data_IF_438046195018
#
_entry.id   IF_438046195018
#
_cell.length_a   1.000
_cell.length_b   1.000
_cell.length_c   1.000
_cell.angle_alpha   90.00
_cell.angle_beta   90.00
_cell.angle_gamma   90.00
#
_symmetry.space_group_name_H-M   'P 1'
#
loop_
_entity.id
_entity.type
_entity.pdbx_description
1 polymer ?
#
# COMPACT_ATOMS: atom_id res chain seq x y z
N UNK A 1 16.22 2.09 -2.84
CA UNK A 1 14.77 1.87 -2.15
C UNK A 1 15.71 1.33 -0.72
N UNK A 2 15.26 1.97 0.60
CA UNK A 2 15.98 1.28 1.87
C UNK A 2 14.88 -0.09 2.49
N UNK A 3 15.18 -0.79 2.81
CA UNK A 3 14.59 -1.98 4.04
C UNK A 3 14.95 -1.52 5.19
N UNK A 4 14.12 -1.37 6.09
CA UNK A 4 14.23 -1.66 7.22
C UNK A 4 13.39 -3.21 8.19
N UNK A 5 13.74 -4.09 9.03
CA UNK A 5 12.86 -4.49 9.71
C UNK A 5 13.66 -5.13 11.30
N UNK A 6 12.99 -5.21 11.64
CA UNK A 6 13.39 -5.98 13.39
C UNK A 6 12.64 -7.23 13.53
N UNK A 7 13.18 -8.56 13.61
CA UNK A 7 13.01 -9.63 14.12
C UNK A 7 12.36 -9.36 15.36
N UNK A 8 11.08 -10.23 16.04
CA UNK A 8 10.74 -10.57 17.31
C UNK A 8 10.49 -11.67 17.60
N UNK A 9 10.34 -11.88 19.01
CA UNK A 9 9.52 -12.99 19.48
C UNK A 9 7.98 -12.43 19.44
N UNK A 10 7.07 -12.90 20.02
CA UNK A 10 5.51 -13.01 19.68
C UNK A 10 5.36 -11.63 21.07
N UNK A 11 6.18 -11.98 21.94
CA UNK A 11 5.99 -10.85 23.04
C UNK A 11 6.43 -9.18 22.55
N UNK A 12 6.96 -9.50 21.30
CA UNK A 12 7.56 -7.78 20.17
C UNK A 12 9.03 -7.70 21.27
N UNK A 13 9.42 -8.82 21.84
CA UNK A 13 10.78 -8.37 22.53
C UNK A 13 11.89 -8.45 20.75
N UNK A 14 12.83 -8.03 20.87
CA UNK A 14 13.70 -7.35 19.24
C UNK A 14 14.80 -9.21 19.88
N UNK A 15 14.83 -9.77 18.50
CA UNK A 15 15.48 -11.02 17.88
C UNK A 15 16.90 -11.04 16.95
N UNK A 16 17.63 -10.73 17.36
CA UNK A 16 18.79 -10.53 16.95
C UNK A 16 19.15 -8.97 16.34
N UNK A 17 20.11 -8.68 15.45
CA UNK A 17 20.48 -7.11 15.09
C UNK A 17 19.24 -6.82 13.86
N UNK A 18 18.92 -5.37 13.88
CA UNK A 18 17.96 -5.17 12.60
C UNK A 18 18.90 -5.38 11.89
N UNK A 19 17.89 -5.21 10.56
CA UNK A 19 18.10 -5.50 8.97
C UNK A 19 17.38 -3.73 8.76
N UNK A 20 18.65 -2.82 8.33
CA UNK A 20 18.62 -2.09 7.74
C UNK A 20 19.70 -1.67 6.36
N UNK A 21 19.15 -2.00 5.21
CA UNK A 21 19.84 -2.43 3.68
C UNK A 21 19.25 -0.90 2.79
N UNK A 22 20.23 -0.80 1.79
CA UNK A 22 20.05 -0.37 0.99
C UNK A 22 20.13 -1.07 -0.56
N UNK A 23 18.74 -1.17 -1.31
CA UNK A 23 18.91 -1.70 -2.35
C UNK A 23 19.49 -0.58 -3.42
N UNK A 24 20.00 -0.86 -4.33
CA UNK A 24 20.79 -0.09 -5.38
C UNK A 24 20.05 0.43 -6.88
N UNK A 25 19.89 1.75 -6.80
CA UNK A 25 19.32 2.85 -7.77
C UNK A 25 19.60 2.07 -9.06
N UNK A 26 18.57 1.79 -10.20
CA UNK A 26 18.95 1.00 -11.59
C UNK A 26 19.34 2.41 -12.28
N UNK A 27 19.83 2.23 -13.47
CA UNK A 27 20.36 3.53 -14.40
C UNK A 27 19.29 3.88 -15.19
N UNK A 28 17.66 2.94 -15.25
CA UNK A 28 16.54 3.48 -16.10
C UNK A 28 15.71 3.97 -14.85
N UNK A 29 16.12 4.15 -14.18
CA UNK A 29 14.91 4.88 -13.13
C UNK A 29 15.74 6.66 -12.43
N UNK A 30 14.57 7.47 -12.77
CA UNK A 30 14.67 8.82 -11.92
C UNK A 30 14.05 8.41 -10.61
N UNK A 31 14.50 9.27 -9.87
CA UNK A 31 14.34 9.04 -8.66
C UNK A 31 13.06 10.10 -7.91
N UNK A 32 12.12 9.31 -7.00
CA UNK A 32 11.15 10.28 -6.52
C UNK A 32 12.11 11.92 -6.04
N UNK A 33 11.75 13.03 -6.67
CA UNK A 33 12.61 13.83 -5.32
C UNK A 33 12.07 14.27 -4.18
N UNK A 34 10.30 14.24 -4.07
CA UNK A 34 9.81 14.13 -3.08
C UNK A 34 10.58 13.22 -1.60
N UNK A 35 10.66 11.97 -2.34
CA UNK A 35 11.05 10.90 -1.60
C UNK A 35 12.61 10.93 -0.96
N UNK A 36 13.27 11.29 -2.08
CA UNK A 36 14.72 11.88 -1.68
C UNK A 36 14.90 13.12 -0.53
N UNK A 37 13.75 13.88 -0.66
CA UNK A 37 13.59 15.11 0.32
C UNK A 37 13.41 14.73 1.57
N UNK A 38 12.24 13.55 1.78
CA UNK A 38 12.13 12.87 2.84
C UNK A 38 12.91 12.57 3.61
N UNK A 39 13.77 11.03 2.64
CA UNK A 39 14.57 10.14 3.47
C UNK A 39 16.11 10.66 3.84
N UNK A 40 16.41 11.94 2.54
CA UNK A 40 18.02 11.93 2.58
C UNK A 40 18.87 10.93 1.86
N UNK A 41 17.98 9.74 1.54
CA UNK A 41 18.87 8.93 0.74
C UNK A 41 19.08 9.45 -1.13
N UNK A 42 20.48 9.63 -1.26
CA UNK A 42 20.55 9.53 -2.57
C UNK A 42 21.09 8.84 -3.80
N UNK A 43 20.70 9.08 -4.73
CA UNK A 43 21.20 7.26 -5.14
C UNK A 43 22.77 7.15 -6.04
N UNK A 44 23.73 8.26 -5.51
CA UNK A 44 25.15 7.48 -5.67
C UNK A 44 25.15 6.99 -4.05
N UNK A 45 24.31 7.27 -2.87
CA UNK A 45 24.50 6.31 -1.83
C UNK A 45 24.21 5.41 -1.80
N UNK A 46 22.73 4.64 -2.59
CA UNK A 46 22.74 3.72 -3.02
C UNK A 46 23.33 2.90 -3.52
N UNK A 47 24.33 3.24 -4.82
CA UNK A 47 25.44 2.53 -5.63
C UNK A 47 26.74 2.31 -4.33
N UNK A 48 26.94 3.22 -3.75
CA UNK A 48 28.42 2.56 -2.76
C UNK A 48 27.75 1.74 -2.01
N UNK A 49 27.00 2.12 -1.12
CA UNK A 49 26.21 0.79 0.29
C UNK A 49 25.11 0.42 -0.17
N UNK A 50 24.78 -0.22 -1.35
CA UNK A 50 23.43 -1.04 -1.39
C UNK A 50 24.07 -1.93 -1.97
N UNK A 51 23.08 -3.01 -2.27
CA UNK A 51 22.87 -4.68 -2.68
C UNK A 51 22.47 -4.13 -3.88
N UNK A 52 22.44 -5.11 -4.77
CA UNK A 52 21.96 -5.42 -6.28
C UNK A 52 20.09 -5.89 -6.08
N UNK A 53 19.25 -5.67 -7.03
CA UNK A 53 17.46 -6.23 -6.59
C UNK A 53 17.92 -7.36 -6.70
N UNK A 54 18.46 -8.24 -7.29
CA UNK A 54 18.32 -9.96 -7.29
C UNK A 54 19.13 -9.92 -5.96
N UNK A 55 20.27 -9.92 -5.46
CA UNK A 55 20.62 -10.00 -4.41
C UNK A 55 19.73 -9.66 -3.31
N UNK A 56 19.08 -8.74 -3.02
CA UNK A 56 18.41 -8.37 -1.72
C UNK A 56 16.65 -9.09 -2.43
N UNK A 57 16.42 -9.32 -2.98
CA UNK A 57 15.22 -10.01 -3.57
C UNK A 57 15.48 -12.08 -2.67
N UNK A 58 16.90 -12.16 -2.92
CA UNK A 58 16.85 -13.54 -2.21
C UNK A 58 17.21 -13.48 -0.95
N UNK A 59 18.21 -12.60 -0.31
CA UNK A 59 18.04 -12.31 1.35
C UNK A 59 16.75 -12.24 1.50
N UNK A 60 15.64 -11.45 1.49
CA UNK A 60 14.69 -11.39 1.84
C UNK A 60 13.90 -12.55 1.54
N UNK A 61 13.65 -13.41 0.99
CA UNK A 61 12.57 -14.46 0.61
C UNK A 61 13.65 -15.69 1.57
N UNK A 62 15.41 -15.44 1.79
CA UNK A 62 15.76 -16.51 2.73
C UNK A 62 15.76 -16.55 3.75
N UNK A 63 16.13 -15.23 4.61
CA UNK A 63 16.65 -14.56 5.93
C UNK A 63 15.45 -14.19 6.03
N UNK A 64 14.67 -13.42 5.67
CA UNK A 64 14.13 -12.00 6.50
C UNK A 64 12.49 -13.06 6.45
N UNK A 65 11.91 -13.08 5.28
CA UNK A 65 10.64 -13.98 4.65
C UNK A 65 10.52 -15.35 5.28
N UNK A 66 11.55 -15.89 6.32
CA UNK A 66 11.44 -17.21 6.47
C UNK A 66 10.03 -17.59 7.30
N UNK A 67 9.93 -19.56 7.35
CA UNK A 67 8.88 -20.22 7.29
C UNK A 67 8.63 -19.86 9.22
N UNK A 68 7.17 -19.46 8.95
CA UNK A 68 6.40 -19.22 10.11
C UNK A 68 6.27 -17.61 10.75
N UNK A 69 7.27 -16.80 9.57
CA UNK A 69 7.17 -15.19 10.01
C UNK A 69 6.05 -14.59 9.97
N UNK A 70 5.43 -13.70 10.92
CA UNK A 70 4.35 -12.61 10.73
C UNK A 70 5.22 -11.64 10.38
N UNK A 71 4.96 -11.02 8.52
CA UNK A 71 5.20 -9.53 7.90
C UNK A 71 4.38 -8.66 8.85
N UNK A 72 4.71 -7.89 9.53
CA UNK A 72 4.02 -6.31 10.16
C UNK A 72 4.94 -5.34 10.06
N UNK A 73 3.00 -4.23 9.53
CA UNK A 73 3.66 -3.45 9.16
C UNK A 73 2.66 -1.86 9.13
N UNK A 74 2.90 -1.29 8.87
CA UNK A 74 1.75 -0.25 9.21
C UNK A 74 0.92 0.72 8.14
N UNK A 75 -0.30 0.51 7.60
CA UNK A 75 -0.34 0.54 6.17
C UNK A 75 0.32 -0.66 5.26
N UNK A 76 1.04 -1.24 5.33
CA UNK A 76 1.73 -2.05 4.77
C UNK A 76 0.66 -2.95 3.35
N UNK A 77 0.23 -3.74 3.89
CA UNK A 77 -1.02 -4.44 2.85
C UNK A 77 -1.48 -3.14 1.68
N UNK A 78 -1.27 -2.13 1.84
CA UNK A 78 -1.65 -1.05 0.52
C UNK A 78 -0.58 -0.61 -0.17
N UNK A 79 0.33 -0.92 0.58
CA UNK A 79 1.68 -0.16 0.50
C UNK A 79 3.36 -0.57 -0.10
N UNK A 80 3.64 -1.46 0.86
CA UNK A 80 4.85 -1.70 0.75
C UNK A 80 4.38 -3.34 0.34
N UNK A 81 3.19 -3.97 0.60
CA UNK A 81 3.44 -5.70 0.32
C UNK A 81 2.71 -5.31 -1.61
N UNK A 82 2.10 -4.67 -1.59
CA UNK A 82 2.07 -4.07 -3.11
C UNK A 82 3.47 -3.34 -4.23
N UNK A 83 3.96 -2.89 -3.27
CA UNK A 83 5.80 -3.03 -3.78
C UNK A 83 6.43 -4.33 -3.80
N UNK A 84 6.65 -4.39 -2.95
CA UNK A 84 7.55 -6.48 -2.87
C UNK A 84 6.58 -7.16 -3.79
N UNK A 85 5.29 -7.09 -4.05
CA UNK A 85 5.27 -8.07 -5.21
C UNK A 85 5.78 -7.55 -6.19
N UNK A 86 5.78 -6.11 -7.01
CA UNK A 86 6.35 -5.62 -8.20
C UNK A 86 7.78 -6.20 -8.30
N UNK A 87 8.06 -5.70 -7.25
CA UNK A 87 9.87 -6.06 -6.52
C UNK A 87 10.13 -7.43 -7.01
N UNK A 88 9.79 -8.54 -6.50
CA UNK A 88 9.65 -9.67 -6.69
C UNK A 88 9.65 -10.53 -8.03
N UNK A 89 8.33 -9.71 -8.29
CA UNK A 89 7.94 -10.05 -9.90
C UNK A 89 9.02 -9.95 -10.94
N UNK A 90 9.37 -8.52 -11.04
CA UNK A 90 10.65 -8.17 -12.19
C UNK A 90 11.87 -8.46 -11.51
N UNK A 91 12.12 -9.38 -10.33
CA UNK A 91 13.62 -10.10 -9.76
C UNK A 91 13.01 -11.53 -9.98
N UNK A 92 12.14 -12.20 -10.77
CA UNK A 92 11.95 -14.02 -10.99
C UNK A 92 11.78 -14.49 -10.16
N UNK A 93 11.08 -13.70 -8.60
CA UNK A 93 10.91 -14.57 -7.72
C UNK A 93 8.97 -14.33 -7.56
N UNK A 94 8.68 -15.51 -6.57
CA UNK A 94 7.27 -15.33 -6.84
C UNK A 94 6.79 -14.33 -5.75
N UNK A 95 5.81 -13.84 -6.65
CA UNK A 95 5.24 -12.05 -5.82
C UNK A 95 4.37 -12.55 -4.79
N UNK A 96 4.01 -13.98 -4.26
CA UNK A 96 3.32 -14.09 -3.11
C UNK A 96 3.20 -14.92 -2.23
N UNK A 97 4.06 -16.24 -2.32
CA UNK A 97 4.24 -16.92 -1.56
C UNK A 97 4.90 -16.21 -0.17
N UNK A 98 5.71 -15.79 -0.15
CA UNK A 98 6.25 -14.59 1.17
C UNK A 98 5.20 -14.62 2.21
N UNK A 99 4.05 -14.02 1.55
CA UNK A 99 2.87 -13.45 2.59
C UNK A 99 1.72 -14.75 2.67
N UNK A 100 2.02 -16.01 2.50
CA UNK A 100 1.06 -17.18 3.17
C UNK A 100 1.63 -18.59 3.42
N UNK A 101 2.52 -18.64 2.46
CA UNK A 101 3.16 -20.06 1.98
C UNK A 101 3.89 -20.38 3.39
N UNK A 102 4.47 -21.76 3.37
CA UNK A 102 5.08 -22.44 4.96
C UNK A 102 4.72 -21.76 6.32
N UNK A 103 3.15 -21.50 6.53
CA UNK A 103 2.81 -21.02 7.51
C UNK A 103 3.15 -19.40 7.89
N UNK A 104 3.70 -18.74 7.06
CA UNK A 104 3.85 -17.08 6.65
C UNK A 104 2.91 -16.37 6.75
N UNK A 105 2.58 -15.35 7.22
CA UNK A 105 1.61 -14.44 7.11
C UNK A 105 2.09 -12.83 7.07
N UNK A 106 0.82 -12.43 7.06
CA UNK A 106 1.07 -10.75 6.58
C UNK A 106 0.07 -10.08 8.38
N UNK A 107 0.48 -9.10 8.73
CA UNK A 107 -0.25 -8.10 9.72
C UNK A 107 0.11 -6.82 9.51
N UNK A 108 -1.26 -5.90 8.99
CA UNK A 108 -1.41 -4.81 9.16
C UNK A 108 -1.87 -3.98 10.29
N UNK A 109 -1.06 -2.92 11.14
CA UNK A 109 -1.67 -2.34 12.58
C UNK A 109 -2.69 -1.28 12.53
N UNK A 110 -2.39 -0.45 11.04
CA UNK A 110 -2.79 0.72 11.09
C UNK A 110 -4.50 0.67 11.24
N UNK A 111 -4.96 -0.51 10.67
CA UNK A 111 -6.58 -0.75 10.93
C UNK A 111 -6.86 -1.42 12.41
N UNK A 112 -5.72 -2.17 12.79
CA UNK A 112 -6.10 -2.48 14.15
C UNK A 112 -6.05 -1.23 15.33
N UNK A 113 -5.12 -0.03 14.70
CA UNK A 113 -5.02 1.01 15.73
C UNK A 113 -6.57 1.74 15.20
N UNK A 114 -7.02 1.46 13.97
CA UNK A 114 -8.24 2.25 14.39
C UNK A 114 -9.57 1.56 14.91
N UNK A 115 -9.59 0.04 14.99
CA UNK A 115 -10.36 -0.67 15.36
C UNK A 115 -10.15 -0.32 17.29
N UNK A 116 -9.28 -0.37 17.67
CA UNK A 116 -8.48 -0.08 18.74
C UNK A 116 -9.14 1.08 19.67
N UNK A 117 -8.97 2.11 18.75
CA UNK A 117 -9.24 3.61 19.53
C UNK A 117 -10.71 3.85 19.43
N UNK A 118 -11.90 2.98 18.20
CA UNK A 118 -12.74 2.83 18.30
C UNK A 118 -13.19 1.79 19.16
N UNK A 119 -12.85 1.16 19.87
CA UNK A 119 -13.64 0.29 20.00
C UNK A 119 -13.02 0.13 22.31
N UNK A 120 -11.97 0.57 22.03
CA UNK A 120 -11.14 0.51 23.51
C UNK A 120 -10.06 1.33 23.43
N UNK A 121 -10.19 2.86 23.74
CA UNK A 121 -9.59 3.49 23.72
C UNK A 121 -8.29 3.98 24.91
N UNK A 122 -8.99 3.03 26.06
CA UNK A 122 -8.44 3.28 27.47
C UNK A 122 -6.88 2.85 27.05
N UNK A 123 -6.05 3.87 28.08
CA UNK A 123 -4.62 2.66 28.48
C UNK A 123 -3.70 3.82 27.42
N UNK A 124 -4.30 4.11 26.03
CA UNK A 124 -3.52 4.61 25.32
C UNK A 124 -4.00 6.66 24.95
N UNK A 125 -2.67 7.37 24.83
CA UNK A 125 -3.00 8.46 24.23
C UNK A 125 -3.05 8.84 22.74
N UNK A 126 -4.38 9.27 22.41
CA UNK A 126 -4.58 9.29 21.07
C UNK A 126 -4.66 10.47 20.16
N UNK A 127 -3.47 10.54 19.61
CA UNK A 127 -3.35 11.89 18.59
C UNK A 127 -4.25 12.69 18.21
N UNK A 128 -4.58 14.52 18.02
CA UNK A 128 -5.68 14.93 17.87
C UNK A 128 -4.80 16.05 17.19
N UNK A 129 -5.23 16.29 15.76
CA UNK A 129 -4.16 17.17 15.36
C UNK A 129 -5.31 18.48 14.52
N UNK A 130 -4.71 19.57 15.00
CA UNK A 130 -5.62 20.42 13.88
C UNK A 130 -5.04 20.97 12.33
N UNK A 131 -6.62 20.57 11.79
CA UNK A 131 -6.63 21.02 10.94
C UNK A 131 -8.21 21.68 10.39
N UNK A 132 -7.58 23.57 9.39
CA UNK A 132 -8.88 24.42 9.07
C UNK A 132 -9.52 24.67 10.48
N UNK A 133 -9.05 24.78 11.50
CA UNK A 133 -9.52 24.95 12.83
C UNK A 133 -10.30 24.09 13.11
N UNK A 134 -10.13 22.70 12.98
CA UNK A 134 -11.08 21.65 13.56
C UNK A 134 -10.17 20.81 14.24
N UNK A 135 -10.33 19.94 15.24
CA UNK A 135 -9.80 19.24 15.92
C UNK A 135 -9.77 17.57 15.27
N UNK A 136 -9.20 16.94 14.78
CA UNK A 136 -9.28 15.61 13.89
C UNK A 136 -8.28 14.98 14.71
N UNK A 137 -9.04 13.90 14.98
CA UNK A 137 -8.19 12.43 14.83
C UNK A 137 -7.58 11.69 13.92
N UNK A 138 -6.22 12.24 14.28
CA UNK A 138 -5.08 11.20 13.38
C UNK A 138 -4.70 9.66 14.00
N UNK A 139 -4.31 8.91 12.90
CA UNK A 139 -4.14 7.79 13.24
C UNK A 139 -2.51 7.09 12.62
N UNK A 140 -1.93 8.04 12.19
CA UNK A 140 -0.38 8.42 11.74
C UNK A 140 0.42 7.69 12.79
N UNK A 141 1.23 6.67 12.51
CA UNK A 141 2.56 6.38 12.97
C UNK A 141 3.62 7.08 14.01
N UNK A 142 3.77 8.00 13.55
CA UNK A 142 4.60 9.26 14.19
C UNK A 142 3.91 10.22 15.35
N UNK A 143 2.52 10.47 14.99
CA UNK A 143 2.29 11.07 15.77
C UNK A 143 1.36 10.16 16.91
N UNK A 144 1.35 8.75 17.00
CA UNK A 144 1.03 7.84 17.68
C UNK A 144 1.96 7.61 18.54
N UNK A 145 3.76 7.25 17.81
CA UNK A 145 5.03 7.48 18.73
C UNK A 145 4.90 8.34 20.00
N UNK A 146 5.13 9.32 19.40
CA UNK A 146 5.14 10.75 20.04
C UNK A 146 4.16 11.10 21.20
N UNK A 147 2.87 10.97 20.81
CA UNK A 147 2.08 11.01 21.54
C UNK A 147 2.28 9.55 22.89
N UNK A 148 2.67 8.64 22.56
CA UNK A 148 3.30 7.44 23.63
C UNK A 148 4.87 6.89 23.97
N UNK A 149 5.21 8.65 24.20
CA UNK A 149 6.86 8.92 24.16
C UNK A 149 7.55 8.01 23.56
N UNK A 150 7.50 6.86 22.46
CA UNK A 150 8.27 5.90 21.46
C UNK A 150 8.94 6.81 20.29
N UNK A 151 9.33 8.01 20.26
CA UNK A 151 10.00 8.80 19.23
C UNK A 151 11.25 8.53 19.53
N UNK A 152 11.72 8.17 18.41
CA UNK A 152 13.25 8.23 18.57
C UNK A 152 13.60 9.21 17.54
N UNK A 153 14.93 10.12 18.20
CA UNK A 153 15.07 11.05 17.71
C UNK A 153 15.74 11.86 15.95
N UNK A 154 15.55 10.41 15.49
CA UNK A 154 16.03 10.20 13.95
C UNK A 154 14.88 9.87 12.99
N UNK A 155 13.76 10.98 13.27
CA UNK A 155 12.14 10.92 12.23
C UNK A 155 12.92 10.74 11.39
N UNK A 156 12.24 9.84 10.28
CA UNK A 156 12.17 9.26 8.77
C UNK A 156 13.34 8.57 8.47
N UNK A 157 14.03 7.81 9.72
CA UNK A 157 15.02 6.75 9.41
C UNK A 157 14.24 5.38 9.36
N UNK A 158 14.12 4.79 8.64
CA UNK A 158 13.25 3.63 8.36
C UNK A 158 13.32 2.68 9.36
N UNK A 159 14.74 2.80 9.89
CA UNK A 159 14.39 2.03 11.32
C UNK A 159 14.40 2.46 12.70
N UNK A 160 13.85 3.92 12.10
CA UNK A 160 12.95 4.44 13.70
C UNK A 160 11.86 3.97 13.68
N UNK A 161 11.38 4.13 12.37
CA UNK A 161 10.11 3.55 12.11
C UNK A 161 9.72 2.32 12.47
N UNK A 162 10.82 1.39 12.19
CA UNK A 162 9.84 -0.05 12.75
C UNK A 162 9.87 -0.03 14.10
N UNK A 163 11.16 0.78 14.84
CA UNK A 163 10.94 0.77 16.63
C UNK A 163 9.76 1.34 17.10
N UNK A 164 9.50 2.32 16.11
CA UNK A 164 8.10 3.27 16.58
C UNK A 164 7.08 1.94 16.44
N UNK A 165 7.04 1.73 15.47
CA UNK A 165 5.87 0.31 15.13
C UNK A 165 5.59 -1.14 16.39
N UNK A 166 6.76 -1.23 16.99
CA UNK A 166 7.42 -2.09 17.88
C UNK A 166 6.90 -1.52 19.34
N UNK A 167 7.27 -0.17 19.53
CA UNK A 167 6.49 0.74 20.89
C UNK A 167 4.89 0.50 20.73
N UNK A 168 4.42 0.88 19.61
CA UNK A 168 2.94 0.95 19.14
C UNK A 168 2.43 -0.59 19.03
N UNK A 169 2.59 -1.44 18.53
CA UNK A 169 2.29 -2.76 18.93
C UNK A 169 2.60 -3.58 20.33
N UNK A 170 3.58 -3.20 20.98
CA UNK A 170 3.51 -3.46 22.45
C UNK A 170 2.69 -2.49 23.20
N UNK A 171 2.34 -1.46 23.22
CA UNK A 171 1.21 -0.46 23.63
C UNK A 171 -0.28 -1.41 23.54
N UNK A 172 -0.32 -1.54 22.24
CA UNK A 172 -1.76 -2.09 21.57
C UNK A 172 -1.89 -3.76 22.62
N UNK A 173 -0.97 -4.46 22.81
CA UNK A 173 -0.72 -5.67 23.64
C UNK A 173 -0.77 -5.59 24.85
N UNK A 174 0.15 -4.71 25.34
CA UNK A 174 -0.41 -4.68 26.90
C UNK A 174 -1.52 -3.74 27.34
N UNK A 175 -2.22 -2.57 27.21
CA UNK A 175 -3.48 -2.37 26.99
C UNK A 175 -4.81 -2.56 26.77
N UNK A 176 -5.02 -3.45 25.71
CA UNK A 176 -5.67 -4.20 25.19
C UNK A 176 -5.45 -5.36 24.52
N UNK A 177 -5.03 -6.48 25.57
CA UNK A 177 -4.13 -7.76 24.89
C UNK A 177 -5.85 -8.67 23.88
N UNK A 178 -6.35 -8.51 24.63
CA UNK A 178 -8.04 -9.50 23.76
C UNK A 178 -8.23 -8.84 22.90
N UNK A 179 -8.27 -7.88 22.64
CA UNK A 179 -8.38 -7.27 21.11
C UNK A 179 -6.60 -7.06 20.26
N UNK A 180 -6.31 -7.36 20.80
CA UNK A 180 -4.62 -7.35 20.27
C UNK A 180 -4.70 -8.63 19.94
N UNK A 181 -4.82 -10.06 20.39
CA UNK A 181 -4.91 -11.01 20.01
C UNK A 181 -5.87 -11.95 18.98
N UNK A 182 -6.88 -11.17 19.51
CA UNK A 182 -8.37 -11.55 18.10
C UNK A 182 -7.91 -10.48 16.80
N UNK A 183 -7.33 -9.60 16.61
CA UNK A 183 -7.33 -8.75 15.46
C UNK A 183 -5.61 -9.72 14.98
N UNK A 184 -4.71 -9.91 15.38
CA UNK A 184 -3.98 -10.99 15.23
C UNK A 184 -4.09 -12.14 14.82
N UNK A 185 -5.55 -13.10 14.88
CA UNK A 185 -6.07 -14.08 14.48
C UNK A 185 -6.47 -13.86 13.22
N UNK A 186 -7.27 -12.74 13.39
CA UNK A 186 -7.88 -12.19 11.98
C UNK A 186 -6.89 -12.10 10.61
N UNK A 187 -5.73 -11.91 11.01
CA UNK A 187 -4.16 -12.19 9.70
C UNK A 187 -5.34 -13.37 8.89
N UNK A 188 -5.76 -14.77 9.24
CA UNK A 188 -5.80 -15.80 8.55
C UNK A 188 -7.32 -15.35 8.24
N UNK A 189 -7.26 -15.34 6.75
CA UNK A 189 -8.62 -14.98 5.88
C UNK A 189 -9.78 -16.08 5.74
N UNK A 190 -9.88 -17.46 6.84
CA UNK A 190 -9.86 -18.44 6.93
C UNK A 190 -11.41 -17.56 8.01
N UNK A 191 -10.99 -16.86 9.01
CA UNK A 191 -11.61 -16.45 10.22
C UNK A 191 -12.80 -15.32 9.42
N UNK A 192 -11.64 -14.44 8.98
CA UNK A 192 -12.82 -13.43 8.37
C UNK A 192 -13.75 -13.68 7.65
N UNK A 193 -13.55 -14.95 6.81
CA UNK A 193 -14.76 -15.40 6.40
C UNK A 193 -15.67 -15.90 7.02
N UNK A 194 -15.41 -16.09 7.74
CA UNK A 194 -16.52 -16.88 9.24
C UNK A 194 -17.49 -15.93 9.72
N UNK A 195 -16.91 -14.26 9.91
CA UNK A 195 -17.34 -13.85 10.50
C UNK A 195 -18.40 -12.90 8.98
N UNK A 196 -17.82 -12.97 7.98
CA UNK A 196 -18.21 -11.93 6.87
C UNK A 196 -19.08 -13.00 6.22
N UNK A 197 -19.88 -13.93 6.67
CA UNK A 197 -20.60 -15.16 6.00
C UNK A 197 -22.01 -14.88 5.45
N UNK A 198 -22.49 -14.77 4.27
CA UNK A 198 -23.39 -14.40 2.78
C UNK A 198 -24.43 -15.78 3.47
N UNK A 199 -24.24 -16.95 4.05
CA UNK A 199 -25.14 -18.06 4.36
C UNK A 199 -26.25 -17.41 5.59
N UNK A 200 -25.62 -16.76 6.49
CA UNK A 200 -26.54 -16.51 8.02
C UNK A 200 -25.80 -14.74 8.16
N UNK A 201 -26.07 -13.70 6.87
CA UNK A 201 -24.68 -12.53 7.58
C UNK A 201 -25.05 -11.71 8.35
N UNK A 202 -24.41 -11.50 9.55
CA UNK A 202 -24.54 -10.71 10.65
C UNK A 202 -24.02 -9.44 10.53
N UNK A 203 -24.46 -8.39 11.44
CA UNK A 203 -23.79 -7.11 11.50
C UNK A 203 -22.44 -6.84 12.28
N UNK A 204 -21.31 -6.10 11.26
CA UNK A 204 -19.91 -6.38 11.89
C UNK A 204 -19.47 -5.01 12.19
N UNK A 205 -18.91 -4.77 13.46
CA UNK A 205 -17.78 -3.30 13.44
C UNK A 205 -16.90 -3.43 12.38
N UNK A 206 -17.07 -2.59 11.65
CA UNK A 206 -15.47 -2.23 10.50
C UNK A 206 -14.87 -1.13 10.39
N UNK A 207 -13.09 -1.16 11.10
CA UNK A 207 -12.75 0.12 10.73
C UNK A 207 -11.79 -0.22 9.23
N UNK A 208 -11.36 0.91 8.67
CA UNK A 208 -11.16 1.49 7.48
C UNK A 208 -10.68 2.44 7.12
N UNK A 209 -9.91 3.07 6.83
CA UNK A 209 -9.40 4.23 6.28
C UNK A 209 -10.53 5.02 5.11
N UNK A 210 -11.33 3.99 4.38
CA UNK A 210 -12.14 4.30 3.63
C UNK A 210 -13.82 5.28 4.29
N UNK A 211 -13.97 5.03 6.06
CA UNK A 211 -15.01 5.51 6.07
C UNK A 211 -14.46 7.33 6.92
N UNK A 212 -15.55 8.01 7.13
CA UNK A 212 -15.29 9.34 7.34
C UNK A 212 -13.99 9.23 9.10
N UNK A 213 -13.92 10.34 8.91
CA UNK A 213 -12.46 10.70 10.37
C UNK A 213 -14.01 11.18 11.20
N UNK A 214 -14.88 11.48 11.15
CA UNK A 214 -15.82 11.95 11.57
C UNK A 214 -16.66 10.80 12.69
N UNK A 215 -16.21 9.62 12.17
CA UNK A 215 -16.83 8.25 13.03
C UNK A 215 -15.24 7.56 13.05
N UNK A 216 -14.28 8.09 13.07
CA UNK A 216 -13.01 7.56 13.99
C UNK A 216 -12.72 6.21 12.74
N UNK A 217 -12.90 6.56 11.63
CA UNK A 217 -12.45 5.67 10.60
C UNK A 217 -13.53 4.65 10.72
N UNK A 218 -14.17 4.38 11.22
CA UNK A 218 -15.26 2.99 11.88
C UNK A 218 -17.09 3.29 11.59
N UNK A 219 -17.29 2.42 11.20
CA UNK A 219 -18.94 1.59 11.19
C UNK A 219 -19.67 0.60 11.01
N UNK A 220 -20.66 0.30 11.03
CA UNK A 220 -21.33 -1.27 10.86
C UNK A 220 -21.74 -1.66 9.98
N UNK A 221 -21.29 -2.43 9.74
CA UNK A 221 -21.91 -3.30 8.17
C UNK A 221 -22.81 -4.62 7.95
N UNK A 222 -23.21 -4.70 6.71
CA UNK A 222 -23.67 -5.83 6.44
C UNK A 222 -23.38 -6.80 5.43
N UNK A 223 -22.30 -7.79 5.79
CA UNK A 223 -22.41 -8.43 4.11
C UNK A 223 -23.46 -8.74 3.26
N UNK A 224 -23.75 -8.13 2.01
CA UNK A 224 -24.65 -8.56 1.16
C UNK A 224 -24.65 -9.47 0.22
N UNK A 225 -23.62 -9.18 -0.34
CA UNK A 225 -23.33 -9.77 -1.93
C UNK A 225 -21.45 -10.71 -2.01
N UNK A 226 -21.34 -11.89 -2.76
CA UNK A 226 -19.96 -12.00 -3.66
C UNK A 226 -19.82 -10.54 -4.11
N UNK A 227 -18.18 -10.40 -3.75
CA UNK A 227 -17.66 -9.23 -4.83
C UNK A 227 -16.95 -10.16 -6.05
N UNK A 228 -16.87 -9.54 -7.03
CA UNK A 228 -16.71 -10.24 -8.79
C UNK A 228 -14.75 -10.36 -8.20
N UNK A 229 -14.17 -9.92 -7.14
CA UNK A 229 -12.84 -9.99 -6.97
C UNK A 229 -12.89 -11.65 -6.08
N UNK A 230 -11.58 -12.42 -6.26
CA UNK A 230 -11.90 -13.01 -5.37
C UNK A 230 -10.96 -12.93 -3.98
N UNK A 231 -11.56 -13.67 -3.20
CA UNK A 231 -11.40 -13.27 -1.33
C UNK A 231 -11.98 -12.19 -1.04
N UNK A 232 -13.23 -11.31 -1.52
CA UNK A 232 -13.60 -10.38 -0.84
C UNK A 232 -15.44 -10.54 -0.78
N UNK A 233 -15.85 -9.98 -0.35
CA UNK A 233 -17.11 -9.52 -0.03
C UNK A 233 -18.12 -8.32 -0.38
N UNK A 234 -18.96 -7.68 -0.93
CA UNK A 234 -19.99 -6.88 -0.37
C UNK A 234 -20.51 -6.57 0.57
N UNK A 235 -19.35 -4.81 1.88
CA UNK A 235 -20.76 -4.68 2.54
C UNK A 235 -21.25 -3.59 2.23
N UNK A 236 -22.54 -3.57 3.07
CA UNK A 236 -23.28 -2.25 3.14
C UNK A 236 -23.33 -1.54 4.29
N UNK A 237 -22.76 -0.27 4.55
CA UNK A 237 -22.50 0.79 5.59
C UNK A 237 -23.93 0.70 6.17
N UNK A 238 -24.47 0.57 7.14
CA UNK A 238 -25.94 0.30 8.02
C UNK A 238 -26.53 1.44 8.44
N UNK A 239 -25.35 2.86 8.67
CA UNK A 239 -25.34 4.19 8.77
C UNK A 239 -26.52 4.20 7.70
N UNK A 240 -26.48 4.10 6.46
CA UNK A 240 -27.25 4.56 5.58
C UNK A 240 -28.69 3.62 5.32
N UNK A 241 -29.71 4.54 5.06
CA UNK A 241 -31.25 4.04 4.67
C UNK A 241 -31.35 3.53 3.50
N UNK A 242 -31.37 2.00 3.27
CA UNK A 242 -31.58 1.31 2.48
C UNK A 242 -32.42 1.75 0.80
N UNK A 243 -33.60 2.45 1.62
CA UNK A 243 -35.04 2.59 0.95
C UNK A 243 -34.50 4.52 -0.09
N UNK A 244 -33.40 4.83 0.89
CA UNK A 244 -32.69 6.13 -0.38
C UNK A 244 -32.23 5.64 -1.94
N UNK A 245 -32.05 4.45 -1.47
CA UNK A 245 -31.15 4.08 -3.07
C UNK A 245 -31.87 2.87 -3.50
N UNK A 246 -33.21 2.35 -3.20
CA UNK A 246 -34.03 1.31 -3.75
C UNK A 246 -34.34 1.73 -5.31
N UNK A 247 -34.89 2.84 -5.57
CA UNK A 247 -35.40 3.31 -6.90
C UNK A 247 -34.09 3.79 -7.85
N UNK A 248 -32.63 3.50 -7.12
CA UNK A 248 -31.51 3.24 -8.60
C UNK A 248 -32.00 2.09 -9.46
N UNK A 249 -31.94 2.75 -10.59
CA UNK A 249 -31.56 2.05 -11.72
C UNK A 249 -29.88 1.09 -11.82
N UNK A 250 -29.51 0.38 -12.09
CA UNK A 250 -28.49 -0.47 -12.23
C UNK A 250 -27.66 0.69 -12.96
N UNK A 251 -27.15 1.33 -13.85
CA UNK A 251 -26.64 2.10 -14.70
C UNK A 251 -26.34 3.28 -13.35
N UNK A 252 -27.21 4.28 -12.75
CA UNK A 252 -26.80 5.33 -11.72
C UNK A 252 -26.29 4.54 -10.67
N UNK A 253 -25.86 3.42 -10.28
CA UNK A 253 -25.37 2.46 -9.53
C UNK A 253 -24.04 2.57 -9.98
N UNK A 254 -23.69 1.81 -11.16
CA UNK A 254 -22.78 1.73 -12.12
C UNK A 254 -21.77 2.84 -11.42
N UNK A 255 -22.48 4.00 -12.06
CA UNK A 255 -21.98 5.63 -12.15
C UNK A 255 -21.19 5.96 -10.62
N UNK A 256 -22.15 5.49 -9.35
CA UNK A 256 -21.35 6.13 -8.38
C UNK A 256 -20.34 5.17 -8.14
N UNK A 257 -20.63 3.85 -8.39
CA UNK A 257 -19.78 3.22 -8.06
C UNK A 257 -18.20 3.45 -8.92
N UNK A 258 -17.91 3.91 -10.79
CA UNK A 258 -17.06 4.24 -11.37
C UNK A 258 -16.34 5.58 -11.21
N UNK A 259 -17.55 6.61 -10.32
CA UNK A 259 -17.40 7.58 -10.54
C UNK A 259 -15.84 8.55 -10.16
N UNK A 260 -15.25 9.12 -11.11
CA UNK A 260 -13.99 9.47 -10.91
C UNK A 260 -13.42 10.53 -9.38
N UNK A 261 -12.64 10.63 -8.73
CA UNK A 261 -11.97 11.41 -8.16
C UNK A 261 -12.50 12.94 -7.71
N UNK A 262 -13.20 13.72 -8.91
CA UNK A 262 -13.84 15.21 -9.03
C UNK A 262 -14.38 14.63 -9.31
N UNK A 263 -15.69 13.77 -9.52
CA UNK A 263 -16.92 14.36 -8.81
C UNK A 263 -17.70 13.60 -7.43
N UNK A 264 -16.93 12.63 -7.08
CA UNK A 264 -16.75 12.08 -5.22
C UNK A 264 -16.47 13.12 -4.26
N UNK A 265 -15.85 14.32 -5.16
CA UNK A 265 -15.36 15.38 -3.82
C UNK A 265 -16.32 16.49 -3.80
N UNK A 266 -17.58 16.39 -4.90
CA UNK A 266 -18.50 17.26 -5.25
C UNK A 266 -19.07 17.18 -3.97
N UNK A 267 -19.90 18.54 -4.13
CA UNK A 267 -20.67 18.98 -2.83
C UNK A 267 -21.79 18.20 -2.84
N UNK A 268 -22.74 17.65 -4.00
CA UNK A 268 -23.64 17.14 -3.89
C UNK A 268 -23.56 15.76 -4.25
N UNK A 269 -22.39 14.94 -4.16
CA UNK A 269 -22.87 13.42 -4.58
C UNK A 269 -22.53 12.74 -3.47
N UNK A 270 -23.80 11.85 -3.60
CA UNK A 270 -24.18 11.01 -2.76
C UNK A 270 -23.36 9.25 -2.98
N UNK A 271 -21.99 9.21 -2.39
CA UNK A 271 -21.67 7.84 -2.39
C UNK A 271 -22.58 6.54 -2.22
N UNK A 272 -22.27 5.68 -2.96
CA UNK A 272 -23.12 4.38 -2.89
C UNK A 272 -22.53 3.81 -1.42
N UNK A 273 -23.24 3.55 -0.50
CA UNK A 273 -22.62 2.72 1.22
C UNK A 273 -22.08 1.73 0.93
N UNK A 274 -21.62 1.23 -0.24
CA UNK A 274 -21.36 -0.32 -0.21
C UNK A 274 -19.55 -0.21 -0.70
N UNK A 275 -19.08 -1.26 -0.16
CA UNK A 275 -17.60 -1.11 -0.04
C UNK A 275 -17.22 -3.04 -0.33
N UNK A 276 -15.86 -3.09 -0.65
CA UNK A 276 -15.33 -4.55 -0.63
C UNK A 276 -14.55 -4.65 0.91
N UNK A 277 -14.74 -5.49 1.60
CA UNK A 277 -13.89 -6.34 2.66
C UNK A 277 -13.39 -7.26 1.81
N UNK A 278 -12.18 -6.89 1.85
CA UNK A 278 -11.21 -8.46 1.76
C UNK A 278 -10.97 -8.98 3.07
N UNK A 279 -10.90 -10.33 2.37
CA UNK A 279 -10.48 -11.26 3.38
C UNK A 279 -8.80 -11.28 3.84
N UNK A 280 -8.34 -11.56 2.55
CA UNK A 280 -7.26 -11.55 2.65
C UNK A 280 -6.26 -10.08 3.00
N UNK A 281 -6.45 -8.97 3.50
CA UNK A 281 -6.08 -7.38 3.36
C UNK A 281 -6.02 -7.40 5.25
N UNK A 282 -6.14 -8.31 6.03
CA UNK A 282 -6.23 -8.17 7.20
C UNK A 282 -6.89 -6.87 7.68
N UNK A 283 -8.10 -7.43 7.09
CA UNK A 283 -9.43 -6.03 7.81
C UNK A 283 -9.90 -6.20 9.49
N UNK A 284 -9.73 -5.05 9.41
CA UNK A 284 -9.88 -4.94 11.61
C UNK A 284 -11.42 -4.79 11.14
N UNK A 285 -12.26 -6.20 11.59
CA UNK A 285 -13.71 -6.40 11.82
C UNK A 285 -13.58 -6.67 13.42
N UNK A 286 -15.15 -6.60 13.99
CA UNK A 286 -15.86 -7.06 14.87
C UNK A 286 -16.81 -7.58 15.26
N UNK A 287 -17.36 -8.52 15.68
CA UNK A 287 -18.66 -8.63 16.31
C UNK A 287 -19.52 -7.30 16.72
N UNK A 288 -20.95 -7.23 16.15
CA UNK A 288 -21.61 -5.68 16.53
C UNK A 288 -22.04 -5.98 18.59
N UNK A 289 -21.93 -7.14 18.93
CA UNK A 289 -21.58 -7.02 20.37
C UNK A 289 -20.73 -6.20 20.73
N UNK A 290 -19.22 -6.19 20.39
CA UNK A 290 -18.07 -5.68 21.21
C UNK A 290 -18.23 -4.29 21.26
N UNK A 291 -19.05 -3.50 20.60
CA UNK A 291 -19.62 -1.83 20.98
C UNK A 291 -20.49 -1.79 22.19
N UNK A 292 -20.15 -1.12 23.41
CA UNK A 292 -20.48 -0.41 24.32
C UNK A 292 -21.03 0.90 24.14
N UNK A 293 -21.89 1.28 25.18
CA UNK A 293 -22.36 2.65 25.05
C UNK A 293 -21.66 3.50 24.71
N UNK A 294 -20.39 3.57 24.87
CA UNK A 294 -19.98 5.06 25.17
C UNK A 294 -18.78 4.82 23.16
N UNK A 295 -18.61 3.61 23.04
CA UNK A 295 -18.18 3.48 22.06
C UNK A 295 -19.06 4.15 21.02
N UNK A 296 -20.68 3.69 20.77
CA UNK A 296 -21.79 4.09 20.37
C UNK A 296 -22.06 5.45 20.12
N UNK A 297 -21.68 5.99 21.35
CA UNK A 297 -21.48 7.74 21.23
C UNK A 297 -20.26 8.19 20.65
N UNK A 298 -19.28 7.84 20.59
CA UNK A 298 -17.95 8.04 19.93
C UNK A 298 -18.15 8.04 18.77
N UNK A 299 -18.80 6.94 18.27
CA UNK A 299 -18.82 6.92 16.55
C UNK A 299 -20.21 7.32 16.13
N UNK A 300 -21.11 7.53 16.96
CA UNK A 300 -22.53 8.81 16.69
C UNK A 300 -22.66 7.81 16.13
N UNK A 301 -22.84 6.32 16.42
CA UNK A 301 -24.17 5.68 16.02
C UNK A 301 -25.76 4.81 16.46
N UNK A 302 -26.42 5.21 16.32
CA UNK A 302 -27.99 5.10 16.67
C UNK A 302 -28.26 3.77 16.37
N UNK A 303 -28.42 3.04 17.21
CA UNK A 303 -28.15 1.14 17.45
C UNK A 303 -29.75 0.83 16.98
N UNK A 304 -30.73 1.80 17.09
CA UNK A 304 -32.41 1.29 16.55
C UNK A 304 -32.43 1.34 14.92
N UNK A 305 -31.76 2.37 14.68
CA UNK A 305 -31.96 2.91 13.06
C UNK A 305 -30.87 1.48 12.60
N UNK A 306 -29.68 1.42 13.35
CA UNK A 306 -28.41 -0.09 12.38
C UNK A 306 -29.75 -1.01 12.36
N UNK A 307 -30.26 -1.85 13.19
CA UNK A 307 -31.22 -2.53 13.41
C UNK A 307 -32.20 -2.43 12.24
N UNK A 308 -33.28 -1.32 12.14
CA UNK A 308 -33.99 -0.96 10.97
C UNK A 308 -33.31 -1.20 9.43
N UNK A 309 -32.06 -0.74 9.78
CA UNK A 309 -31.68 -0.33 8.19
C UNK A 309 -30.98 -2.19 7.80
N UNK A 310 -31.01 -3.04 8.80
CA UNK A 310 -30.31 -4.24 9.05
C UNK A 310 -31.23 -5.42 8.35
N UNK A 311 -32.34 -4.77 8.95
CA UNK A 311 -34.24 -5.56 8.92
C UNK A 311 -34.24 -5.52 7.53
N UNK A 312 -34.26 -4.12 7.07
CA UNK A 312 -34.63 -3.17 5.47
C UNK A 312 -33.81 -4.22 4.59
N UNK A 313 -32.97 -4.38 4.61
CA UNK A 313 -31.88 -4.23 3.80
C UNK A 313 -31.87 -6.35 3.60
N UNK A 314 -32.13 -6.86 4.77
CA UNK A 314 -32.37 -8.31 4.11
C UNK A 314 -33.22 -8.55 3.65
N UNK A 315 -34.57 -7.81 3.34
CA UNK A 315 -35.78 -8.19 2.81
C UNK A 315 -35.42 -7.95 1.38
N UNK A 316 -34.95 -6.48 0.49
CA UNK A 316 -34.51 -6.12 -0.29
C UNK A 316 -33.58 -6.85 -0.74
N UNK A 317 -34.01 -8.57 -1.66
CA UNK A 317 -33.08 -8.08 -2.24
C UNK A 317 -33.14 -7.98 -3.75
N UNK A 318 -33.97 -7.25 -4.43
CA UNK A 318 -34.26 -6.37 -5.40
C UNK A 318 -33.10 -5.32 -5.78
N UNK A 319 -32.61 -4.79 -4.42
CA UNK A 319 -31.47 -3.95 -4.27
C UNK A 319 -30.03 -4.64 -4.52
N UNK A 320 -30.06 -5.37 -3.62
CA UNK A 320 -28.71 -6.11 -3.61
C UNK A 320 -28.53 -7.12 -4.48
N UNK A 321 -29.50 -7.43 -5.31
CA UNK A 321 -28.89 -7.89 -6.60
C UNK A 321 -28.73 -6.88 -7.86
N UNK A 322 -29.37 -5.67 -7.74
CA UNK A 322 -29.01 -4.36 -8.53
C UNK A 322 -27.30 -3.89 -8.20
N UNK A 323 -27.27 -3.93 -7.01
CA UNK A 323 -25.64 -4.03 -6.81
C UNK A 323 -24.90 -4.40 -6.97
N UNK A 324 -24.84 -6.06 -6.90
CA UNK A 324 -24.27 -7.27 -7.39
C UNK A 324 -23.99 -7.14 -8.51
N UNK A 325 -25.01 -6.99 -9.57
CA UNK A 325 -24.86 -7.04 -11.33
C UNK A 325 -24.02 -5.90 -11.07
N UNK A 326 -24.22 -4.55 -10.82
CA UNK A 326 -23.57 -2.87 -11.16
C UNK A 326 -22.30 -3.21 -11.02
N UNK A 327 -21.87 -3.97 -9.74
CA UNK A 327 -20.31 -4.29 -9.64
C UNK A 327 -19.83 -5.30 -10.11
N UNK A 328 -20.32 -6.12 -10.91
CA UNK A 328 -19.81 -7.54 -11.89
C UNK A 328 -19.42 -6.38 -13.55
N UNK A 329 -20.37 -5.89 -13.65
CA UNK A 329 -20.10 -4.67 -15.06
C UNK A 329 -19.06 -3.64 -14.62
N UNK A 330 -18.24 -3.40 -13.29
CA UNK A 330 -17.36 -2.60 -13.97
C UNK A 330 -16.60 -2.95 -14.79
N UNK A 331 -16.27 -1.61 -15.50
CA UNK A 331 -15.38 -1.89 -16.40
C UNK A 331 -13.64 -2.39 -16.10
N UNK A 332 -13.41 -2.80 -17.21
CA UNK A 332 -11.68 -3.80 -16.67
C UNK A 332 -10.94 -2.14 -16.48
N UNK A 333 -9.67 -2.76 -15.47
CA UNK A 333 -8.79 -1.09 -15.57
C UNK A 333 -8.39 -1.46 -16.95
N UNK A 334 -7.73 0.06 -17.79
CA UNK A 334 -7.13 -0.38 -18.72
C UNK A 334 -5.74 -0.71 -18.48
N UNK A 335 -5.29 -1.71 -19.73
CA UNK A 335 -3.69 -2.94 -19.39
C UNK A 335 -3.00 -1.98 -19.25
N UNK A 336 -1.98 -1.53 -18.14
CA UNK A 336 -0.79 -1.27 -18.14
C UNK A 336 0.01 -1.58 -19.41
N UNK A 337 1.06 -0.77 -20.06
CA UNK A 337 1.36 -1.03 -21.06
C UNK A 337 2.98 -1.27 -20.93
N UNK A 338 3.84 -1.16 -19.43
CA UNK A 338 4.62 -1.43 -19.36
C UNK A 338 5.05 -3.03 -18.93
N UNK A 339 5.71 -3.47 -19.26
CA UNK A 339 5.54 -5.30 -18.64
C UNK A 339 5.57 -5.64 -17.35
N UNK A 340 6.68 -4.65 -16.47
CA UNK A 340 6.66 -4.58 -14.86
C UNK A 340 5.49 -4.33 -14.19
N UNK A 341 4.27 -3.89 -14.95
CA UNK A 341 3.02 -2.96 -14.51
C UNK A 341 2.53 -4.51 -14.56
N UNK A 342 1.97 -4.97 -15.47
CA UNK A 342 1.59 -6.27 -15.79
C UNK A 342 1.19 -7.08 -15.05
N UNK A 343 1.95 -7.51 -13.44
CA UNK A 343 1.78 -8.64 -12.51
C UNK A 343 0.46 -9.34 -12.62
N UNK A 344 -0.87 -8.33 -12.23
CA UNK A 344 -2.15 -9.14 -12.37
C UNK A 344 -2.80 -9.27 -13.85
N UNK A 345 -2.36 -8.90 -14.81
CA UNK A 345 -2.63 -9.58 -16.09
C UNK A 345 -3.02 -10.97 -16.11
N UNK A 346 -2.47 -11.88 -15.48
CA UNK A 346 -2.48 -13.39 -15.37
C UNK A 346 -1.70 -13.79 -14.36
N UNK A 347 -2.09 -14.97 -13.58
CA UNK A 347 -1.02 -16.18 -12.76
C UNK A 347 0.10 -16.79 -13.53
N UNK A 348 0.92 -16.67 -13.18
CA UNK A 348 2.16 -17.01 -14.05
C UNK A 348 1.82 -18.67 -14.13
N UNK A 349 2.35 -19.03 -15.23
CA UNK A 349 1.78 -20.54 -15.44
C UNK A 349 2.62 -21.75 -14.53
N UNK A 350 1.95 -22.70 -14.33
CA UNK A 350 3.01 -24.07 -13.82
C UNK A 350 4.27 -24.19 -14.10
N UNK A 351 4.11 -24.62 -15.72
CA UNK A 351 4.83 -24.66 -16.63
C UNK A 351 6.84 -23.42 -16.85
N UNK A 352 6.00 -22.60 -16.41
CA UNK A 352 7.45 -21.45 -16.17
C UNK A 352 7.53 -21.47 -14.59
N UNK A 353 7.18 -22.01 -13.69
CA UNK A 353 8.05 -21.84 -12.30
C UNK A 353 9.16 -22.52 -12.10
N UNK A 354 9.50 -23.22 -12.65
CA UNK A 354 10.74 -24.23 -13.05
C UNK A 354 11.89 -23.35 -13.55
N UNK A 355 11.36 -22.82 -14.59
CA UNK A 355 12.25 -21.84 -15.59
C UNK A 355 12.63 -20.47 -15.13
N UNK A 356 11.63 -19.62 -13.69
CA UNK A 356 11.78 -18.59 -13.25
C UNK A 356 12.39 -19.11 -12.06
N UNK A 357 12.99 -19.99 -11.39
CA UNK A 357 13.50 -20.49 -10.44
C UNK A 357 14.71 -20.84 -10.93
N UNK A 358 15.35 -21.70 -12.05
CA UNK A 358 16.32 -21.22 -12.80
C UNK A 358 16.99 -20.09 -13.02
N UNK A 359 16.67 -18.99 -13.58
CA UNK A 359 16.65 -17.48 -13.80
C UNK A 359 16.69 -17.20 -12.72
N UNK A 360 16.27 -17.33 -11.23
CA UNK A 360 16.82 -16.71 -9.67
C UNK A 360 17.48 -17.04 -9.78
N UNK A 361 18.08 -18.44 -9.95
CA UNK A 361 19.49 -19.43 -9.23
C UNK A 361 20.85 -18.79 -9.88
N UNK A 362 20.58 -18.45 -11.86
CA UNK A 362 21.35 -18.47 -12.21
C UNK A 362 22.37 -17.23 -11.90
N UNK A 363 23.55 -17.27 -12.34
CA UNK A 363 24.68 -16.18 -12.08
C UNK A 363 25.10 -15.98 -13.72
N UNK A 364 25.88 -14.80 -13.66
CA UNK A 364 26.45 -13.81 -14.94
C UNK A 364 26.47 -14.77 -15.95
N UNK A 365 27.36 -15.80 -16.24
CA UNK A 365 27.78 -16.30 -17.05
C UNK A 365 26.71 -17.52 -17.81
N UNK A 366 26.11 -18.17 -16.57
CA UNK A 366 24.74 -18.97 -17.02
C UNK A 366 23.27 -17.95 -17.92
N UNK A 367 23.35 -16.66 -17.08
CA UNK A 367 22.11 -15.79 -17.64
C UNK A 367 22.76 -15.96 -19.89
N UNK A 368 23.98 -15.78 -20.27
CA UNK A 368 24.23 -15.14 -20.76
C UNK A 368 24.05 -15.98 -22.20
N UNK A 369 23.90 -17.15 -22.22
CA UNK A 369 23.25 -18.03 -23.18
C UNK A 369 21.97 -18.85 -22.60
N UNK A 370 21.25 -18.18 -21.37
CA UNK A 370 20.12 -18.38 -20.55
C UNK A 370 18.90 -18.55 -21.43
N UNK A 371 18.57 -19.34 -22.70
CA UNK A 371 16.81 -18.51 -23.02
C UNK A 371 16.05 -19.39 -23.08
N UNK A 372 15.11 -19.78 -21.88
CA UNK A 372 14.09 -20.32 -20.92
C UNK A 372 13.18 -20.15 -22.18
N UNK A 373 12.29 -20.97 -22.75
CA UNK A 373 11.15 -21.12 -23.84
C UNK A 373 9.97 -21.02 -22.51
N UNK A 374 9.63 -19.75 -21.73
CA UNK A 374 8.24 -19.60 -21.41
C UNK A 374 6.78 -19.46 -22.67
N UNK A 375 6.22 -20.32 -21.34
CA UNK A 375 5.00 -19.94 -21.91
C UNK A 375 4.11 -18.72 -22.21
N UNK A 376 4.82 -18.11 -20.53
CA UNK A 376 4.18 -16.50 -20.49
C UNK A 376 4.77 -15.43 -21.26
N UNK A 377 3.73 -14.95 -22.08
CA UNK A 377 4.50 -13.93 -23.01
C UNK A 377 5.51 -12.61 -22.09
N UNK A 378 4.61 -12.26 -20.94
CA UNK A 378 5.81 -11.51 -20.20
C UNK A 378 7.26 -12.09 -19.93
N UNK A 379 7.10 -12.51 -19.39
CA UNK A 379 8.82 -13.05 -19.03
C UNK A 379 9.67 -13.06 -19.87
N UNK A 380 10.11 -13.03 -21.36
CA UNK A 380 11.00 -12.85 -22.36
C UNK A 380 11.43 -11.15 -22.17
N UNK A 381 10.86 -10.39 -22.35
CA UNK A 381 11.16 -8.97 -22.00
C UNK A 381 11.55 -8.58 -20.05
N UNK A 382 10.84 -9.14 -19.76
CA UNK A 382 11.18 -9.31 -18.25
C UNK A 382 12.74 -10.00 -17.84
N UNK A 383 13.08 -10.95 -18.12
CA UNK A 383 14.01 -11.77 -18.31
C UNK A 383 15.29 -10.28 -19.01
N UNK A 384 14.91 -9.77 -20.02
CA UNK A 384 16.04 -9.11 -20.57
C UNK A 384 15.86 -8.00 -19.94
N UNK A 385 15.12 -7.25 -19.14
CA UNK A 385 15.21 -5.93 -18.36
C UNK A 385 16.10 -6.68 -16.99
N UNK A 386 15.85 -7.82 -16.62
CA UNK A 386 16.66 -8.30 -15.37
C UNK A 386 17.61 -8.57 -15.45
N UNK A 387 18.57 -9.10 -16.93
CA UNK A 387 19.59 -9.87 -16.95
C UNK A 387 20.43 -7.82 -16.88
N UNK A 388 20.04 -6.83 -17.76
CA UNK A 388 20.23 -5.32 -17.95
C UNK A 388 20.60 -4.70 -16.28
N UNK A 389 19.94 -4.49 -15.70
CA UNK A 389 19.99 -4.38 -14.12
C UNK A 389 20.93 -4.71 -13.21
N UNK A 390 20.71 -6.67 -13.08
CA UNK A 390 21.27 -6.99 -12.19
C UNK A 390 22.38 -7.81 -12.83
N UNK A 391 22.81 -8.08 -13.97
CA UNK A 391 23.97 -8.65 -14.18
C UNK A 391 24.35 -8.27 -16.10
N UNK A 392 24.42 -6.98 -15.58
CA UNK A 392 24.78 -6.23 -17.06
C UNK A 392 26.04 -6.84 -18.19
N UNK A 393 26.91 -7.61 -17.68
CA UNK A 393 28.01 -8.31 -18.29
C UNK A 393 27.36 -10.05 -19.17
N UNK A 394 25.96 -10.07 -18.98
CA UNK A 394 25.46 -11.44 -19.12
C UNK A 394 24.42 -10.38 -20.80
N UNK A 395 24.69 -9.61 -21.18
CA UNK A 395 23.95 -8.95 -22.52
C UNK A 395 25.26 -9.16 -23.45
N UNK A 396 24.63 -9.63 -24.52
CA UNK A 396 25.37 -9.20 -25.84
C UNK A 396 25.04 -7.96 -26.29
N UNK A 397 26.06 -7.80 -27.33
CA UNK A 397 26.27 -6.56 -28.33
C UNK A 397 24.62 -5.86 -28.44
N UNK A 398 24.18 -6.26 -29.34
CA UNK A 398 23.23 -6.51 -29.57
C UNK A 398 21.58 -5.83 -28.48
N UNK A 399 21.73 -6.72 -27.71
CA UNK A 399 20.94 -6.23 -25.60
C UNK A 399 21.24 -5.09 -25.42
N UNK A 400 22.73 -4.79 -25.52
CA UNK A 400 23.21 -3.96 -24.71
C UNK A 400 22.66 -2.25 -25.33
N UNK A 401 22.69 -2.32 -27.01
CA UNK A 401 21.83 -1.48 -27.78
C UNK A 401 20.41 -1.53 -27.42
N UNK A 402 19.94 -2.49 -27.35
CA UNK A 402 18.58 -2.63 -27.02
C UNK A 402 17.91 -1.81 -25.92
N UNK A 403 18.88 -2.33 -24.68
CA UNK A 403 18.67 -1.43 -23.37
C UNK A 403 18.91 -0.05 -23.45
N UNK A 404 19.91 0.41 -24.09
CA UNK A 404 20.10 1.57 -24.04
C UNK A 404 19.06 2.66 -24.95
N UNK A 405 18.38 1.96 -25.95
CA UNK A 405 17.72 2.30 -26.58
C UNK A 405 16.31 2.75 -25.79
N UNK A 406 15.80 1.81 -25.02
CA UNK A 406 14.43 1.53 -24.25
C UNK A 406 14.90 2.16 -23.51
N UNK A 407 15.83 2.37 -22.22
CA UNK A 407 15.95 3.18 -21.21
C UNK A 407 16.36 4.64 -21.53
N UNK A 408 16.56 5.19 -22.64
CA UNK A 408 16.41 6.48 -23.36
C UNK A 408 14.97 7.02 -23.57
N UNK A 409 14.38 6.29 -24.09
CA UNK A 409 12.98 6.70 -24.59
C UNK A 409 12.00 6.44 -23.30
N UNK A 410 12.39 5.55 -22.32
CA UNK A 410 11.86 5.84 -20.52
C UNK A 410 11.98 6.91 -19.70
N UNK A 411 13.44 7.52 -19.90
CA UNK A 411 14.04 8.22 -19.33
C UNK A 411 13.42 9.37 -19.90
N UNK A 412 13.57 9.56 -21.33
CA UNK A 412 13.54 10.90 -21.76
C UNK A 412 11.54 11.06 -21.29
N UNK A 413 10.73 10.53 -21.54
CA UNK A 413 9.23 10.66 -21.50
C UNK A 413 8.93 10.96 -19.34
N UNK A 414 9.99 10.61 -18.78
CA UNK A 414 9.82 10.59 -17.30
C UNK A 414 10.78 12.10 -16.77
N UNK A 415 11.45 12.70 -17.83
CA UNK A 415 12.47 13.51 -17.38
C UNK A 415 11.94 15.06 -17.05
N UNK A 416 10.97 15.53 -18.07
CA UNK A 416 10.42 16.81 -18.06
C UNK A 416 9.18 17.09 -16.96
N UNK A 417 8.23 15.80 -16.39
CA UNK A 417 7.87 15.67 -14.96
C UNK A 417 9.31 15.89 -13.62
N UNK A 418 10.25 15.09 -13.95
CA UNK A 418 11.01 15.29 -13.03
C UNK A 418 11.93 16.77 -12.89
N UNK A 419 12.53 16.89 -13.85
CA UNK A 419 12.92 18.43 -13.78
C UNK A 419 11.80 19.71 -13.64
N UNK A 420 10.32 19.50 -13.52
CA UNK A 420 9.51 20.36 -13.03
C UNK A 420 9.68 20.11 -11.57
N UNK A 421 9.52 18.94 -11.18
CA UNK A 421 9.70 18.70 -9.49
C UNK A 421 10.83 18.83 -9.07
N UNK A 422 11.74 19.12 -9.35
CA UNK A 422 13.20 19.54 -9.03
C UNK A 422 13.00 21.49 -8.76
N UNK A 423 12.76 21.85 -10.19
CA UNK A 423 12.30 23.38 -9.94
C UNK A 423 11.14 23.93 -8.77
N UNK A 424 10.13 23.26 -8.53
CA UNK A 424 9.53 23.33 -7.60
C UNK A 424 9.58 23.25 -6.10
N UNK A 425 10.74 22.25 -6.07
CA UNK A 425 11.69 21.90 -4.58
C UNK A 425 12.75 23.00 -4.68
N UNK A 426 13.38 23.52 -5.44
CA UNK A 426 14.00 24.64 -5.45
C UNK A 426 13.47 26.09 -5.21
N UNK A 427 12.42 26.04 -5.84
CA UNK A 427 11.76 27.60 -5.40
C UNK A 427 10.66 27.50 -4.34
N UNK A 428 10.70 25.93 -3.67
CA UNK A 428 10.32 25.58 -2.12
C UNK A 428 11.45 26.18 -1.06
N UNK A 429 12.65 26.08 -1.24
CA UNK A 429 13.99 25.82 -0.41
C UNK A 429 14.21 27.58 -0.56
N UNK A 430 13.80 28.28 -1.29
CA UNK A 430 14.03 29.87 -1.37
C UNK A 430 12.57 30.42 -0.97
N UNK A 431 12.00 30.23 -0.95
CA UNK A 431 10.58 30.48 -0.38
C UNK A 431 10.21 31.35 -1.60
N UNK A 432 10.23 31.11 -2.71
CA UNK A 432 9.57 31.33 -4.08
C UNK A 432 8.40 30.91 -4.81
N UNK A 433 7.90 31.13 -5.23
CA UNK A 433 6.30 31.26 -6.38
C UNK A 433 6.65 30.94 -7.38
N UNK A 434 6.64 29.41 -8.76
CA UNK A 434 6.96 29.66 -9.87
C UNK A 434 6.31 30.45 -10.69
N UNK A 435 6.64 31.12 -12.08
CA UNK A 435 5.22 31.97 -12.64
C UNK A 435 5.04 31.26 -13.35
N UNK A 436 3.67 31.53 -13.98
CA UNK A 436 2.86 30.49 -14.92
C UNK A 436 2.65 29.41 -14.84
N UNK A 437 2.34 29.05 -13.55
CA UNK A 437 1.83 27.75 -13.26
C UNK A 437 0.24 27.55 -13.49
N UNK A 438 -0.34 26.25 -14.41
CA UNK A 438 -1.31 26.16 -14.37
C UNK A 438 -2.29 25.50 -13.10
N UNK A 439 -3.77 26.03 -13.15
CA UNK A 439 -4.58 26.07 -11.86
C UNK A 439 -4.07 24.82 -11.28
N UNK A 440 -4.04 23.68 -11.91
CA UNK A 440 -3.77 22.27 -11.30
C UNK A 440 -2.83 21.71 -10.80
N UNK A 441 -1.03 22.84 -11.97
CA UNK A 441 0.27 22.56 -11.01
C UNK A 441 0.05 23.50 -9.57
N UNK A 442 -0.21 24.55 -9.95
CA UNK A 442 -0.68 25.24 -8.49
C UNK A 442 -0.95 24.77 -7.48
N UNK A 443 -2.09 23.81 -7.67
CA UNK A 443 -2.59 23.09 -6.53
C UNK A 443 -1.71 22.19 -6.11
N UNK A 444 -0.87 21.57 -7.02
CA UNK A 444 0.40 20.29 -6.38
C UNK A 444 1.31 20.90 -6.05
N UNK A 445 1.80 22.29 -6.55
CA UNK A 445 2.81 22.40 -5.57
C UNK A 445 2.78 23.32 -4.29
N UNK A 446 1.49 24.00 -4.57
CA UNK A 446 1.01 24.44 -2.99
C UNK A 446 0.94 23.33 -1.44
N UNK A 447 0.25 21.76 -2.40
CA UNK A 447 0.60 20.81 -1.56
C UNK A 447 1.42 20.63 -1.24
N UNK A 448 3.07 20.50 -2.38
CA UNK A 448 3.58 19.52 -2.09
C UNK A 448 4.78 20.84 -0.99
N UNK A 449 4.26 22.27 -0.77
CA UNK A 449 4.83 23.12 -0.06
C UNK A 449 4.77 22.94 1.09
N UNK A 450 3.47 22.68 1.64
CA UNK A 450 2.70 22.35 2.77
C UNK A 450 3.12 21.22 4.01
N UNK A 451 4.03 20.42 2.90
CA UNK A 451 3.98 18.85 3.90
C UNK A 451 5.66 18.80 3.84
N UNK A 452 6.48 19.00 2.46
CA UNK A 452 7.69 19.05 2.39
C UNK A 452 8.59 19.31 3.46
N UNK A 453 9.75 18.25 3.74
CA UNK A 453 10.14 18.64 5.11
C UNK A 453 11.56 19.41 4.36
N UNK A 454 12.42 20.84 4.94
CA UNK A 454 13.15 21.25 4.40
C UNK A 454 14.21 20.78 5.59
N UNK A 455 15.30 19.98 4.89
CA UNK A 455 16.54 19.90 5.36
C UNK A 455 17.79 20.47 5.42
N UNK A 456 18.46 20.46 6.29
CA UNK A 456 19.26 21.76 6.31
C UNK A 456 21.01 21.08 4.97
N UNK A 457 20.78 19.91 4.60
CA UNK A 457 21.41 19.13 3.00
C UNK A 457 20.48 19.93 1.92
N UNK A 458 19.14 20.49 2.12
CA UNK A 458 18.39 19.97 1.03
C UNK A 458 18.81 20.46 -0.81
N UNK A 459 19.89 21.60 -0.72
CA UNK A 459 20.63 22.09 -1.80
C UNK A 459 21.66 21.09 -2.24
N UNK A 460 22.11 20.31 -1.48
CA UNK A 460 22.97 19.42 -1.62
C UNK A 460 21.99 18.09 -2.07
N UNK A 461 20.97 17.66 -1.94
CA UNK A 461 20.03 16.74 -2.25
C UNK A 461 19.56 16.80 -3.66
N UNK A 462 19.08 18.54 -3.84
CA UNK A 462 19.05 18.53 -5.38
C UNK A 462 19.63 18.63 -6.17
N UNK A 463 20.74 18.42 -5.86
CA UNK A 463 22.48 18.59 -6.98
C UNK A 463 22.28 17.18 -7.01
N UNK A 464 22.26 16.21 -6.15
CA UNK A 464 22.54 14.85 -6.76
C UNK A 464 21.96 14.48 -7.28
N UNK A 465 20.46 14.71 -6.99
CA UNK A 465 19.27 14.18 -7.76
C UNK A 465 19.89 14.87 -9.81
N UNK A 466 19.92 15.53 -9.62
CA UNK A 466 19.99 16.47 -10.75
C UNK A 466 21.47 15.60 -11.65
N UNK A 467 23.27 15.56 -10.81
CA UNK A 467 23.97 14.45 -10.91
C UNK A 467 23.60 13.28 -11.52
N UNK A 468 22.55 12.69 -10.98
CA UNK A 468 22.21 11.03 -11.04
C UNK A 468 21.37 11.27 -12.22
N UNK A 469 20.29 11.98 -12.66
CA UNK A 469 19.71 12.01 -13.91
C UNK A 469 20.61 12.61 -15.20
N UNK A 470 21.11 13.49 -14.73
CA UNK A 470 22.42 13.57 -16.02
C UNK A 470 23.44 12.19 -16.37
N UNK A 471 23.96 11.53 -15.47
CA UNK A 471 24.87 10.45 -15.50
C UNK A 471 23.83 9.30 -15.90
N UNK A 472 22.82 8.76 -15.79
CA UNK A 472 22.06 7.91 -16.62
C UNK A 472 21.41 7.90 -17.92
N UNK A 473 21.38 9.81 -18.65
CA UNK A 473 20.55 9.83 -19.75
C UNK A 473 21.36 9.09 -20.89
N UNK A 474 21.55 8.58 -22.02
CA UNK A 474 22.16 8.35 -22.74
C UNK A 474 22.88 9.41 -23.69
N UNK A 475 23.86 8.95 -23.76
CA UNK A 475 24.55 10.08 -24.95
C UNK A 475 23.50 9.92 -26.02
N UNK A 476 23.57 11.25 -26.29
CA UNK A 476 22.64 11.46 -27.52
C UNK A 476 24.49 11.63 -28.95
N UNK A 477 23.74 10.78 -29.72
CA UNK A 477 24.85 10.31 -30.68
C UNK A 477 25.01 11.46 -31.70
#
# INVERSE_FOLDING_TARGET
>A
MQFAGQRTDMDLNPIGEPVNLLVKMTDDTLPSPEALMVTGITPQQTLQDGISEAEFSRMFLNEIATAGTIMTGYNSVRFDDEFMRHFLWRNFRDPYEWSWAETRSRWDLLDVVRLVRALRPDGIKWPIIEKDGKKIATNTLESLARENDFENKNAHDALADVEALIGVAKLLKKEQPKVFDYLLNLRNKKEVMKLANLDDPQSLVYASGRYSAEFEKTTVVLPIAPSSKPNAVLVWDLRYLPADFENLTKDEILAKITADYETRIAKDFAPLPVKELCYNKCPAVAPLGTLDDTAQKRLKLDIKQIENNFNSLRKNRGLIDKISTAWNDKPEFTPVKDIEGRLYDSFTPDADKARIRAVAAADTETLADFNPNFVDERLPELLFRYKARNFPKSLSQDEIGTWEKWRGEKLNKELPDFVKKLAWLDAILHNETPKNLSKNDQKKFFALKNWIPIKENAEFLLQEMQLWAESIMPIED
#
